data_IF_925945813784
#
_entry.id   IF_925945813784
#
_cell.length_a   1.000
_cell.length_b   1.000
_cell.length_c   1.000
_cell.angle_alpha   90.00
_cell.angle_beta   90.00
_cell.angle_gamma   90.00
#
_symmetry.space_group_name_H-M   'P 1'
#
loop_
_entity.id
_entity.type
_entity.pdbx_description
1 polymer ?
#
# COMPACT_ATOMS: atom_id res chain seq x y z
N UNK A 1 5.90 -27.24 -13.03
CA UNK A 1 5.13 -27.79 -11.65
C UNK A 1 3.83 -26.96 -11.09
N UNK A 2 3.35 -25.79 -11.46
CA UNK A 2 2.50 -25.70 -11.18
C UNK A 2 1.23 -26.50 -12.06
N UNK A 3 1.40 -26.58 -13.01
CA UNK A 3 0.51 -27.80 -13.89
C UNK A 3 -0.13 -28.34 -13.13
N UNK A 4 0.96 -29.39 -12.42
CA UNK A 4 0.00 -29.99 -11.41
C UNK A 4 -0.76 -30.52 -10.46
N UNK A 5 -0.54 -29.09 -9.82
CA UNK A 5 -1.78 -28.68 -8.74
C UNK A 5 -3.17 -28.23 -9.51
N UNK A 6 -3.02 -27.33 -10.69
CA UNK A 6 -4.12 -26.66 -10.79
C UNK A 6 -4.79 -27.71 -11.72
N UNK A 7 -4.05 -28.89 -12.29
CA UNK A 7 -4.97 -30.01 -12.86
C UNK A 7 -5.28 -30.81 -11.83
N UNK A 8 -4.95 -31.10 -10.72
CA UNK A 8 -5.14 -31.89 -9.60
C UNK A 8 -6.26 -31.19 -8.87
N UNK A 9 -6.25 -29.65 -8.78
CA UNK A 9 -7.52 -29.10 -8.18
C UNK A 9 -8.81 -29.05 -9.30
N UNK A 10 -8.71 -29.68 -10.52
CA UNK A 10 -9.30 -29.04 -11.57
C UNK A 10 -10.17 -30.81 -11.71
N UNK A 11 -9.36 -31.85 -11.55
CA UNK A 11 -9.75 -33.39 -11.26
C UNK A 11 -10.20 -33.83 -10.36
N UNK A 12 -10.04 -33.22 -8.92
CA UNK A 12 -10.94 -33.22 -7.79
C UNK A 12 -11.22 -32.01 -7.28
N UNK A 13 -12.43 -31.76 -7.40
CA UNK A 13 -12.29 -30.27 -6.72
C UNK A 13 -12.26 -30.31 -5.27
N UNK A 14 -11.71 -29.35 -4.50
CA UNK A 14 -11.45 -29.59 -3.65
C UNK A 14 -13.22 -29.79 -2.48
N UNK A 15 -13.50 -30.22 -1.58
CA UNK A 15 -14.47 -30.52 -0.90
C UNK A 15 -14.88 -29.46 -0.16
N UNK A 16 -15.29 -28.50 -0.66
CA UNK A 16 -15.84 -26.97 0.46
C UNK A 16 -16.49 -27.34 1.28
N UNK A 17 -17.29 -28.27 1.96
CA UNK A 17 -17.74 -29.04 2.46
C UNK A 17 -17.05 -29.61 4.40
N UNK A 18 -16.08 -30.05 3.29
CA UNK A 18 -15.33 -31.02 4.10
C UNK A 18 -13.78 -29.77 4.65
N UNK A 19 -13.58 -28.73 3.65
CA UNK A 19 -12.93 -27.77 4.47
C UNK A 19 -13.30 -26.45 5.26
N UNK A 20 -14.91 -26.44 4.89
CA UNK A 20 -15.42 -25.38 6.25
C UNK A 20 -15.57 -25.94 7.14
N UNK A 21 -15.84 -27.93 7.41
CA UNK A 21 -16.13 -28.53 8.78
C UNK A 21 -14.24 -28.74 9.37
N UNK A 22 -13.17 -28.58 8.62
CA UNK A 22 -12.06 -28.24 8.99
C UNK A 22 -11.55 -27.03 9.83
N UNK A 23 -12.08 -25.85 9.09
CA UNK A 23 -12.08 -24.37 9.40
C UNK A 23 -13.04 -24.91 10.66
N UNK A 24 -14.38 -25.03 10.87
CA UNK A 24 -14.64 -24.86 11.96
C UNK A 24 -14.13 -25.51 13.50
N UNK A 25 -13.70 -26.38 13.36
CA UNK A 25 -12.92 -27.34 13.89
C UNK A 25 -11.68 -26.39 14.64
N UNK A 26 -11.08 -25.91 13.30
CA UNK A 26 -9.64 -24.98 13.81
C UNK A 26 -10.41 -23.64 14.73
N UNK A 27 -11.45 -23.27 14.04
CA UNK A 27 -11.56 -22.03 14.84
C UNK A 27 -12.47 -22.56 16.54
N UNK A 28 -12.72 -23.65 16.33
CA UNK A 28 -13.09 -23.90 17.62
C UNK A 28 -12.09 -24.22 18.66
N UNK A 29 -11.08 -24.99 18.34
CA UNK A 29 -10.18 -25.38 18.91
C UNK A 29 -9.15 -24.14 19.36
N UNK A 30 -9.18 -22.91 18.74
CA UNK A 30 -8.47 -21.92 19.14
C UNK A 30 -9.42 -20.86 20.36
N UNK A 31 -10.85 -20.78 19.94
CA UNK A 31 -11.58 -20.23 21.03
C UNK A 31 -11.67 -21.13 22.04
N UNK A 32 -11.57 -22.47 22.10
CA UNK A 32 -11.19 -23.31 23.49
C UNK A 32 -9.98 -23.90 24.01
N UNK A 33 -9.05 -24.12 23.56
CA UNK A 33 -7.53 -24.70 24.04
C UNK A 33 -6.69 -23.20 24.12
N UNK A 34 -6.63 -22.24 22.89
CA UNK A 34 -6.28 -21.06 22.81
C UNK A 34 -6.61 -19.80 23.44
N UNK A 35 -7.33 -19.98 24.26
CA UNK A 35 -8.43 -18.67 24.79
C UNK A 35 -7.47 -17.72 25.55
N UNK A 36 -6.49 -18.30 26.53
CA UNK A 36 -5.64 -17.40 27.03
C UNK A 36 -4.30 -17.75 26.80
N UNK A 37 -3.56 -18.65 25.71
CA UNK A 37 -2.89 -18.80 25.38
C UNK A 37 -1.94 -17.23 24.78
N UNK A 38 -0.83 -17.30 25.12
CA UNK A 38 0.08 -15.87 25.21
C UNK A 38 0.54 -15.85 23.32
N UNK A 39 0.46 -16.91 23.07
CA UNK A 39 0.44 -16.83 21.08
C UNK A 39 -0.95 -16.34 20.82
N UNK A 40 -1.36 -17.10 21.11
CA UNK A 40 -3.43 -16.84 20.52
C UNK A 40 -3.16 -15.77 18.95
N UNK A 41 -3.25 -16.59 17.75
CA UNK A 41 -3.75 -15.35 16.66
C UNK A 41 -4.78 -14.47 17.04
N UNK A 42 -4.26 -13.11 17.24
CA UNK A 42 -5.17 -11.88 17.26
C UNK A 42 -5.66 -11.60 15.71
N UNK A 43 -6.66 -11.08 15.47
CA UNK A 43 -7.34 -10.62 14.07
C UNK A 43 -6.25 -9.46 13.97
N UNK A 44 -6.21 -9.49 12.45
CA UNK A 44 -4.74 -8.46 12.12
C UNK A 44 -5.57 -7.16 12.05
N UNK A 45 -5.50 -6.41 12.32
CA UNK A 45 -5.35 -4.98 11.80
C UNK A 45 -5.79 -4.89 10.06
N UNK A 46 -6.82 -3.51 10.01
CA UNK A 46 -6.98 -3.10 8.89
C UNK A 46 -5.79 -3.81 7.65
N UNK A 47 -5.04 -2.94 8.05
CA UNK A 47 -4.01 -2.53 7.63
C UNK A 47 -3.31 -3.90 6.42
N UNK A 48 -3.61 -4.82 7.82
CA UNK A 48 -2.63 -6.31 7.98
C UNK A 48 -3.06 -7.00 7.38
N UNK A 49 -4.65 -7.11 7.31
CA UNK A 49 -6.08 -8.35 6.40
C UNK A 49 -6.03 -7.88 4.76
N UNK A 50 -5.80 -6.36 4.85
CA UNK A 50 -6.10 -5.51 3.12
C UNK A 50 -4.67 -6.76 3.05
N UNK A 51 -3.41 -6.56 3.83
CA UNK A 51 -2.17 -7.18 3.11
C UNK A 51 -2.27 -8.71 2.86
N UNK A 52 -2.91 -9.04 3.72
CA UNK A 52 -2.75 -10.70 3.31
C UNK A 52 -3.83 -10.85 2.90
N UNK A 53 -5.06 -10.42 2.17
CA UNK A 53 -5.81 -10.52 1.09
C UNK A 53 -5.32 -10.27 -0.28
N UNK A 54 -3.84 -9.22 0.03
CA UNK A 54 -3.56 -8.99 -1.44
C UNK A 54 -2.53 -9.90 -1.78
N UNK A 55 -1.70 -10.88 -0.80
CA UNK A 55 -0.69 -11.64 -0.62
C UNK A 55 -1.22 -13.02 -1.46
N UNK A 56 -2.47 -13.35 -0.68
CA UNK A 56 -3.38 -14.47 -1.02
C UNK A 56 -3.92 -14.35 -2.96
N UNK A 57 -3.71 -12.73 -2.90
CA UNK A 57 -4.33 -13.23 -4.42
C UNK A 57 -3.22 -12.79 -5.47
N UNK A 58 -2.25 -12.53 -4.96
CA UNK A 58 -0.79 -12.16 -5.77
C UNK A 58 -0.74 -13.72 -5.72
N UNK A 59 -0.94 -14.98 -4.80
CA UNK A 59 -0.19 -16.28 -5.08
C UNK A 59 -1.17 -17.05 -6.11
N UNK A 60 -2.51 -16.44 -6.01
CA UNK A 60 -3.67 -17.29 -7.04
C UNK A 60 -3.37 -17.13 -8.08
N UNK A 61 -3.17 -15.57 -8.44
CA UNK A 61 -2.51 -14.73 -9.89
C UNK A 61 -1.17 -14.99 -10.31
N UNK A 62 -0.32 -15.37 -9.50
CA UNK A 62 1.02 -16.19 -9.75
C UNK A 62 0.96 -17.27 -10.45
N UNK A 63 0.06 -18.25 -9.78
CA UNK A 63 -0.39 -19.62 -10.67
C UNK A 63 -0.70 -19.19 -12.00
N UNK A 64 -1.65 -18.65 -12.45
CA UNK A 64 -2.30 -18.95 -13.85
C UNK A 64 -1.72 -17.37 -14.69
N UNK A 65 -0.48 -16.83 -14.19
CA UNK A 65 0.14 -16.14 -15.37
C UNK A 65 1.23 -16.61 -16.32
N UNK A 66 1.28 -16.50 -17.56
CA UNK A 66 2.91 -16.54 -18.05
C UNK A 66 3.85 -15.75 -17.01
N UNK A 67 4.91 -16.68 -17.60
CA UNK A 67 5.43 -16.37 -16.96
C UNK A 67 6.68 -14.43 -16.93
N UNK A 68 6.74 -14.53 -18.09
CA UNK A 68 6.86 -13.19 -18.72
C UNK A 68 5.84 -12.17 -18.12
N UNK A 69 4.74 -12.10 -17.58
CA UNK A 69 4.27 -11.12 -17.47
C UNK A 69 4.06 -10.62 -15.86
N UNK A 70 4.74 -12.32 -14.99
CA UNK A 70 5.18 -12.50 -13.72
C UNK A 70 6.14 -11.34 -13.47
N UNK A 71 7.38 -11.70 -14.43
CA UNK A 71 8.57 -11.01 -14.04
C UNK A 71 7.86 -9.46 -13.85
N UNK A 72 7.53 -8.95 -15.05
CA UNK A 72 7.24 -8.11 -15.42
C UNK A 72 6.34 -6.96 -14.54
N UNK A 73 5.08 -7.54 -13.69
CA UNK A 73 4.61 -7.61 -12.54
C UNK A 73 5.46 -7.59 -11.55
N UNK A 74 6.33 -8.63 -10.94
CA UNK A 74 7.30 -8.24 -10.21
C UNK A 74 8.37 -7.11 -10.24
N UNK A 75 8.93 -7.23 -11.53
CA UNK A 75 9.65 -5.79 -12.18
C UNK A 75 9.11 -4.45 -11.33
N UNK A 76 7.90 -4.21 -11.36
CA UNK A 76 7.25 -2.94 -11.55
C UNK A 76 6.29 -2.57 -9.72
N UNK A 77 6.50 -3.80 -8.98
CA UNK A 77 6.57 -4.05 -7.35
C UNK A 77 7.39 -3.98 -7.03
N UNK A 78 8.44 -4.26 -7.43
CA UNK A 78 9.90 -4.19 -6.98
C UNK A 78 10.67 -2.54 -6.70
N UNK A 79 9.97 -2.07 -8.20
CA UNK A 79 9.70 -0.26 -8.28
C UNK A 79 9.42 0.18 -7.38
N UNK A 80 7.86 -0.08 -6.81
CA UNK A 80 7.32 0.40 -6.44
C UNK A 80 7.46 0.67 -5.21
N UNK A 81 7.84 -0.54 -4.41
CA UNK A 81 8.18 -0.82 -2.96
C UNK A 81 9.34 -0.13 -2.59
N UNK A 82 10.45 -0.01 -3.30
CA UNK A 82 11.86 0.75 -3.40
C UNK A 82 11.61 2.51 -3.46
N UNK A 83 10.85 2.84 -4.84
CA UNK A 83 10.91 3.99 -4.32
C UNK A 83 9.98 4.74 -3.56
N UNK A 84 9.00 3.81 -3.13
CA UNK A 84 8.18 4.27 -2.00
C UNK A 84 9.03 4.56 -0.45
N UNK A 85 9.36 3.06 0.11
CA UNK A 85 10.49 3.21 1.09
C UNK A 85 11.24 4.85 1.11
N UNK A 86 12.27 4.56 -0.38
CA UNK A 86 12.85 5.82 -0.22
C UNK A 86 12.16 7.42 0.00
N UNK A 87 11.09 7.65 -0.19
CA UNK A 87 10.62 8.50 0.35
C UNK A 87 9.98 8.45 1.24
N UNK A 88 9.28 7.64 2.12
CA UNK A 88 9.09 7.44 3.11
C UNK A 88 10.36 8.00 4.03
N UNK A 89 11.22 7.73 4.06
CA UNK A 89 12.89 7.61 4.77
C UNK A 89 13.39 9.07 4.57
N UNK A 90 12.79 9.96 3.60
CA UNK A 90 13.16 11.46 3.46
C UNK A 90 12.52 12.31 4.75
N UNK A 91 13.00 12.86 5.84
CA UNK A 91 12.71 13.61 7.00
C UNK A 91 12.26 14.49 6.82
N UNK A 92 12.20 15.30 5.73
CA UNK A 92 11.92 16.70 5.39
C UNK A 92 10.46 17.05 4.70
N UNK A 93 9.87 15.85 4.22
CA UNK A 93 8.64 15.59 3.62
C UNK A 93 7.80 16.19 4.29
N UNK A 94 6.94 17.12 4.11
CA UNK A 94 5.82 17.22 5.22
C UNK A 94 4.60 16.37 5.20
N UNK A 95 3.58 15.77 6.42
CA UNK A 95 2.21 15.37 6.61
C UNK A 95 1.42 15.22 5.41
N UNK A 96 1.21 16.18 4.80
CA UNK A 96 0.36 16.14 3.63
C UNK A 96 1.26 15.54 2.25
N UNK A 97 1.69 15.67 2.26
CA UNK A 97 2.82 15.18 1.03
C UNK A 97 3.06 13.44 1.64
N UNK A 98 3.49 13.46 2.45
CA UNK A 98 3.45 11.56 3.00
C UNK A 98 2.06 10.91 2.54
N UNK A 99 0.82 12.00 3.18
CA UNK A 99 -0.48 11.61 2.70
C UNK A 99 -0.98 11.37 1.27
N UNK A 100 -0.15 12.46 0.52
CA UNK A 100 -0.22 12.56 -1.25
C UNK A 100 0.56 11.28 -1.26
N UNK A 101 1.09 10.46 -1.16
CA UNK A 101 2.61 9.59 -1.59
C UNK A 101 2.06 8.26 -1.27
N UNK A 102 1.57 8.01 0.01
CA UNK A 102 0.78 6.63 0.55
C UNK A 102 -0.60 6.90 -0.35
N UNK A 103 -1.53 7.65 -0.68
CA UNK A 103 -2.53 7.74 -1.28
C UNK A 103 -2.44 7.30 -3.06
N UNK A 104 -1.09 7.71 -3.57
CA UNK A 104 -0.83 7.20 -5.13
C UNK A 104 -0.28 5.92 -5.08
N UNK A 105 0.90 5.66 -3.90
CA UNK A 105 1.40 4.13 -3.52
C UNK A 105 0.43 3.09 -3.63
N UNK A 106 -0.55 3.69 -2.63
CA UNK A 106 -1.74 2.46 -2.77
C UNK A 106 -2.87 2.58 -4.30
N UNK A 107 -2.62 3.34 -4.66
CA UNK A 107 -3.20 3.12 -6.27
C UNK A 107 -3.02 2.37 -7.19
N UNK A 108 -1.29 2.48 -7.09
CA UNK A 108 0.26 1.87 -7.96
C UNK A 108 0.21 0.43 -7.65
N UNK A 109 -0.29 0.23 -6.18
CA UNK A 109 -0.45 -1.27 -6.20
C UNK A 109 -1.88 -1.96 -5.84
N UNK A 110 -2.80 -1.22 -6.46
CA UNK A 110 -4.32 -1.78 -6.45
C UNK A 110 -3.88 -1.75 -8.54
N UNK A 111 -3.94 -1.02 -8.96
CA UNK A 111 -3.14 -1.03 -10.57
C UNK A 111 -2.46 -2.43 -10.85
N UNK A 112 -1.41 -2.94 -10.13
CA UNK A 112 -0.65 -3.54 -9.81
C UNK A 112 -1.83 -5.43 -10.02
N UNK A 113 -2.75 -5.19 -8.49
CA UNK A 113 -3.36 -6.21 -8.29
C UNK A 113 -4.15 -6.63 -8.97
N UNK A 114 -5.07 -5.94 -10.07
CA UNK A 114 -6.03 -5.58 -11.05
C UNK A 114 -5.13 -6.07 -12.77
N UNK A 115 -3.52 -6.18 -12.41
CA UNK A 115 -2.97 -6.45 -13.81
C UNK A 115 -2.83 -5.08 -14.71
N UNK A 116 -3.04 -4.16 -14.16
CA UNK A 116 -3.29 -2.60 -14.79
C UNK A 116 -1.41 -2.63 -15.26
N UNK A 117 -0.80 -3.22 -15.79
CA UNK A 117 0.55 -2.70 -15.64
C UNK A 117 1.21 -0.98 -15.92
N UNK A 118 0.70 -0.48 -17.06
CA UNK A 118 0.51 0.87 -17.30
C UNK A 118 0.56 1.36 -16.41
N UNK A 119 -1.02 1.41 -15.99
CA UNK A 119 -1.97 2.15 -15.06
C UNK A 119 -0.72 2.33 -13.93
N UNK A 120 -0.35 1.00 -13.44
CA UNK A 120 0.87 1.09 -11.97
C UNK A 120 2.11 1.81 -12.14
N UNK A 121 2.68 1.65 -13.34
CA UNK A 121 3.62 2.63 -14.10
C UNK A 121 3.62 3.91 -13.77
N UNK A 122 2.63 4.43 -14.36
CA UNK A 122 1.84 5.74 -14.42
C UNK A 122 1.75 6.35 -13.15
N UNK A 123 1.18 5.79 -12.19
CA UNK A 123 1.11 6.05 -10.57
C UNK A 123 2.67 5.76 -10.02
N UNK A 124 3.60 4.99 -9.75
CA UNK A 124 4.91 5.37 -9.50
C UNK A 124 5.18 6.43 -10.16
N UNK A 125 5.58 7.16 -11.09
CA UNK A 125 6.25 8.00 -11.99
C UNK A 125 5.42 9.67 -10.96
N UNK A 126 4.02 9.29 -11.23
CA UNK A 126 3.32 10.29 -10.35
C UNK A 126 3.70 10.51 -8.97
N UNK A 127 4.17 9.32 -8.08
CA UNK A 127 4.18 9.12 -6.64
C UNK A 127 5.48 10.18 -6.71
N UNK A 128 6.83 9.63 -7.37
CA UNK A 128 8.00 10.09 -7.66
C UNK A 128 7.95 11.76 -7.83
N UNK A 129 7.37 12.25 -8.74
CA UNK A 129 6.49 13.89 -8.77
C UNK A 129 6.02 13.97 -7.80
N UNK A 130 5.11 14.04 -7.12
CA UNK A 130 4.38 14.23 -5.76
C UNK A 130 5.30 14.71 -3.96
N UNK A 131 6.65 13.66 -4.33
CA UNK A 131 7.68 13.61 -3.69
C UNK A 131 8.72 14.89 -4.29
N UNK A 132 8.91 14.87 -5.31
CA UNK A 132 9.98 16.09 -5.97
C UNK A 132 9.77 17.24 -6.29
N UNK A 133 9.04 17.60 -6.99
CA UNK A 133 7.93 19.16 -6.17
C UNK A 133 7.71 19.53 -5.39
N UNK A 134 7.88 19.06 -4.28
CA UNK A 134 7.23 19.75 -2.92
C UNK A 134 7.98 19.68 -1.78
N UNK A 135 9.06 18.38 -1.99
CA UNK A 135 10.49 18.18 -1.22
C UNK A 135 11.39 19.80 -1.79
N UNK A 136 10.94 20.25 -2.77
CA UNK A 136 11.77 21.71 -3.31
C UNK A 136 11.11 22.75 -2.70
N UNK A 137 9.99 23.00 -2.35
CA UNK A 137 9.34 24.29 -2.14
C UNK A 137 9.50 24.87 -0.83
N UNK A 138 10.64 25.72 -0.21
CA UNK A 138 10.70 26.34 0.94
C UNK A 138 9.88 27.53 0.54
N UNK A 139 8.70 27.63 0.25
CA UNK A 139 7.63 28.92 0.10
C UNK A 139 6.48 29.07 1.34
N UNK A 140 6.81 28.69 2.43
CA UNK A 140 6.14 29.43 3.18
C UNK A 140 6.97 30.73 3.71
N UNK A 141 7.01 31.38 2.79
CA UNK A 141 7.79 32.57 3.18
C UNK A 141 7.11 33.33 3.92
N UNK A 142 7.75 33.70 5.36
CA UNK A 142 7.57 34.43 6.12
C UNK A 142 6.99 35.87 5.64
N UNK A 143 5.64 36.21 5.88
CA UNK A 143 5.06 37.40 5.72
C UNK A 143 5.85 38.46 6.89
N UNK A 144 6.26 39.53 6.15
CA UNK A 144 7.47 40.60 6.50
C UNK A 144 6.21 41.21 7.58
N UNK A 145 6.80 41.37 8.85
CA UNK A 145 5.90 42.24 10.04
C UNK A 145 6.00 43.81 9.44
N UNK A 146 4.54 44.05 9.45
CA UNK A 146 4.49 45.76 9.39
C UNK A 146 5.25 46.35 10.93
N UNK A 147 6.41 46.46 11.40
CA UNK A 147 6.40 47.78 11.70
C UNK A 147 7.00 48.72 11.19
N UNK A 148 6.77 49.63 11.32
CA UNK A 148 6.54 51.17 10.84
C UNK A 148 5.99 52.00 10.92
N UNK A 149 5.16 52.60 12.31
CA UNK A 149 5.43 53.51 12.86
C UNK A 149 5.54 54.51 12.45
N UNK A 150 4.56 55.69 12.65
CA UNK A 150 4.24 56.89 12.20
C UNK A 150 5.94 57.98 11.90
N UNK A 151 5.70 59.00 11.12
CA UNK A 151 6.32 60.17 11.55
C UNK A 151 4.96 61.15 10.87
N UNK A 152 4.39 61.81 12.02
CA UNK A 152 2.88 62.83 12.02
C UNK A 152 3.55 64.12 10.86
N UNK A 153 2.62 65.53 10.29
CA UNK A 153 2.46 66.47 10.57
C UNK A 153 1.20 67.11 9.97
N UNK A 154 0.51 67.82 10.65
CA UNK A 154 0.34 68.91 10.45
C UNK A 154 -1.10 68.84 9.25
N UNK A 155 -1.56 69.67 9.43
CA UNK A 155 -2.07 71.27 10.26
C UNK A 155 -3.50 71.48 9.20
N UNK A 156 -4.31 72.14 10.01
CA UNK A 156 -5.29 72.88 9.83
C UNK A 156 -7.44 73.02 10.20
N UNK A 157 -7.56 74.06 11.06
CA UNK A 157 -8.79 74.46 11.07
C UNK A 157 -9.72 73.68 12.13
#
# INVERSE_FOLDING_TARGET
>A
MATDADEALSTSPPDLVAASGYLDELVRWAETEWADHPYRPVEPRPDEADRQTRDYAKDLRHAALPVHVRDEMGRIELALEVRFLALCRQPELDCRIRQDIFYVAGRAAMALDLGYLEAAEREIRRMEQVGSERSGNPAHQLSPARTGSHPGANRHN
#
